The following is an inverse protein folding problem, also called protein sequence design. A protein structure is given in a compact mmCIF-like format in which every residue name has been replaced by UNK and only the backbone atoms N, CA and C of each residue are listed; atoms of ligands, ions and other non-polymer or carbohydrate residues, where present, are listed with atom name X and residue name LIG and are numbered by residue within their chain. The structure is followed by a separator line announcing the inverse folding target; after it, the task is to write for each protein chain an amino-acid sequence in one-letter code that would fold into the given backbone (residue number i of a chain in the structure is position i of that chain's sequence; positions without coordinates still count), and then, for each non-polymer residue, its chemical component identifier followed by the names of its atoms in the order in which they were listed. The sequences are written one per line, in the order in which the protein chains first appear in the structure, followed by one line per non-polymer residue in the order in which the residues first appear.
data_IF_344475327885
#
_entry.id   IF_344475327885
#
_cell.length_a   1.000
_cell.length_b   1.000
_cell.length_c   1.000
_cell.angle_alpha   90.00
_cell.angle_beta   90.00
_cell.angle_gamma   90.00
#
_symmetry.space_group_name_H-M   'P 1'
#
loop_
_entity.id
_entity.type
_entity.pdbx_description
1 polymer ?
#
# COMPACT_ATOMS: atom_id res chain seq x y z
N UNK A 1 7.99 -3.89 -1.18
CA UNK A 1 7.58 -2.52 -0.79
C UNK A 1 8.86 -1.53 -0.30
N UNK A 2 9.30 -0.20 -0.20
CA UNK A 2 9.81 0.33 0.57
C UNK A 2 9.36 1.76 0.65
N UNK A 3 9.69 2.12 2.25
CA UNK A 3 9.10 3.53 2.63
C UNK A 3 10.39 4.46 2.54
N UNK A 4 10.14 5.70 2.50
CA UNK A 4 11.47 6.73 2.34
C UNK A 4 10.27 7.87 3.15
N UNK A 5 11.59 8.20 4.39
CA UNK A 5 10.54 9.39 5.13
C UNK A 5 11.29 10.79 5.02
N UNK A 6 10.57 11.82 4.17
CA UNK A 6 11.23 13.02 3.99
C UNK A 6 11.08 14.00 5.35
N UNK A 7 11.56 13.96 6.23
CA UNK A 7 11.93 14.82 7.46
C UNK A 7 11.43 16.88 6.63
N UNK A 8 10.81 17.57 7.42
CA UNK A 8 10.46 18.81 6.88
C UNK A 8 9.25 19.02 7.09
N UNK A 9 8.68 20.73 6.28
CA UNK A 9 7.63 20.95 6.29
C UNK A 9 6.35 20.33 6.59
N UNK A 10 6.43 18.93 5.62
CA UNK A 10 5.04 18.17 5.35
C UNK A 10 4.94 16.69 6.04
N UNK A 11 6.17 16.70 7.00
CA UNK A 11 7.01 15.33 7.06
C UNK A 11 5.87 14.23 6.32
N UNK A 12 6.89 13.99 4.96
CA UNK A 12 6.47 13.12 4.21
C UNK A 12 6.85 11.73 4.26
N UNK A 13 6.03 10.67 4.05
CA UNK A 13 6.55 9.26 3.91
C UNK A 13 6.26 8.79 2.47
N UNK A 14 7.33 8.37 1.33
CA UNK A 14 6.90 8.27 0.39
C UNK A 14 6.43 6.40 0.45
N UNK A 15 5.66 5.98 -0.42
CA UNK A 15 6.08 4.29 0.26
C UNK A 15 5.90 3.75 -1.61
N UNK A 16 6.82 2.81 -2.01
CA UNK A 16 6.24 1.99 -3.64
C UNK A 16 6.76 1.25 -3.12
N UNK A 17 6.04 0.08 -4.19
CA UNK A 17 5.88 -0.73 -4.56
C UNK A 17 7.31 -1.51 -5.19
N UNK A 18 7.80 -0.29 -6.01
CA UNK A 18 8.73 -0.83 -7.29
C UNK A 18 8.13 -1.11 -8.75
N UNK A 19 7.15 -1.12 -8.64
CA UNK A 19 5.95 -1.15 -10.08
C UNK A 19 5.18 -0.30 -10.21
N UNK A 20 3.94 -0.33 -10.07
CA UNK A 20 2.90 0.80 -9.99
C UNK A 20 2.18 1.19 -9.41
N UNK A 21 2.39 1.18 -8.23
CA UNK A 21 1.66 1.66 -6.86
C UNK A 21 2.40 2.54 -5.95
N UNK A 22 2.39 4.17 -5.95
CA UNK A 22 3.23 5.08 -5.36
C UNK A 22 2.07 5.64 -4.52
N UNK A 23 2.22 5.94 -3.10
CA UNK A 23 1.55 6.10 -1.87
C UNK A 23 2.30 7.38 -1.51
N UNK A 24 1.28 8.34 -1.35
CA UNK A 24 2.14 9.60 -0.41
C UNK A 24 1.12 10.19 0.76
N UNK A 25 1.58 9.48 2.04
CA UNK A 25 1.24 9.81 3.61
C UNK A 25 2.37 11.17 3.61
N UNK A 26 1.23 12.08 3.93
CA UNK A 26 1.26 13.49 4.32
C UNK A 26 1.05 13.80 6.25
N UNK A 27 2.08 13.64 7.02
CA UNK A 27 1.58 14.11 8.63
C UNK A 27 1.58 15.88 8.60
N UNK A 28 0.61 16.74 8.65
CA UNK A 28 0.90 17.95 8.29
C UNK A 28 0.57 19.04 9.69
N UNK A 29 1.75 19.12 10.51
CA UNK A 29 1.69 20.08 11.43
C UNK A 29 1.38 21.53 11.50
N UNK A 30 1.15 21.96 10.23
CA UNK A 30 0.35 23.17 9.66
C UNK A 30 -0.74 23.22 8.59
N UNK A 31 -1.67 24.39 8.58
CA UNK A 31 -2.97 24.60 7.78
C UNK A 31 -2.91 24.90 6.45
N UNK A 32 -1.26 24.90 6.01
CA UNK A 32 -0.88 25.41 4.43
C UNK A 32 -1.67 24.47 3.20
N UNK A 33 -1.42 25.10 2.05
CA UNK A 33 -2.50 24.44 1.23
C UNK A 33 -1.34 23.62 0.42
N UNK A 34 -1.79 22.62 -0.13
CA UNK A 34 -0.91 21.25 -0.94
C UNK A 34 -1.83 21.58 -2.47
N UNK A 35 -1.37 21.44 -3.73
CA UNK A 35 -1.66 21.29 -4.52
C UNK A 35 -1.16 20.66 -5.63
N UNK A 36 -1.86 19.76 -6.71
CA UNK A 36 -1.34 18.67 -7.80
C UNK A 36 -1.95 17.87 -8.12
N UNK A 37 -1.84 17.13 -8.69
CA UNK A 37 -3.12 15.43 -8.92
C UNK A 37 -3.47 14.97 -7.88
N UNK A 38 -2.70 15.14 -6.59
CA UNK A 38 -3.42 14.22 -5.39
C UNK A 38 -4.52 15.54 -4.43
N UNK A 39 -4.71 16.34 -5.40
CA UNK A 39 -5.68 17.57 -4.51
C UNK A 39 -5.29 18.79 -4.00
N UNK A 40 -5.74 19.29 -3.23
CA UNK A 40 -5.41 20.71 -2.27
C UNK A 40 -5.84 19.61 -0.70
N UNK A 41 -5.83 18.96 -0.18
CA UNK A 41 -5.93 17.59 1.37
C UNK A 41 -6.38 19.07 2.26
N UNK A 42 -7.87 19.79 2.01
CA UNK A 42 -8.53 20.68 2.52
C UNK A 42 -9.90 19.78 3.44
N UNK A 43 -9.71 18.18 2.86
CA UNK A 43 -11.03 17.97 3.18
C UNK A 43 -12.32 17.65 2.50
N UNK A 44 -12.43 18.61 1.70
CA UNK A 44 -13.15 18.95 0.82
C UNK A 44 -12.93 18.26 -0.61
N UNK A 45 -13.59 17.02 -1.24
CA UNK A 45 -13.75 16.39 -2.70
C UNK A 45 -13.89 17.07 -3.38
N UNK A 46 -14.96 18.11 -3.35
CA UNK A 46 -15.49 19.13 -4.75
C UNK A 46 -14.74 20.06 -5.54
N UNK A 47 -13.60 20.38 -5.00
CA UNK A 47 -12.41 21.66 -5.55
C UNK A 47 -11.32 20.75 -4.96
N UNK A 48 -11.19 19.66 -5.31
CA UNK A 48 -9.41 18.37 -5.11
C UNK A 48 -8.96 18.98 -6.74
N UNK A 49 -10.22 19.08 -8.12
CA UNK A 49 -9.66 19.36 -9.16
C UNK A 49 -9.80 21.23 -9.50
N UNK A 50 -8.76 21.51 -8.38
CA UNK A 50 -8.00 23.00 -8.84
C UNK A 50 -7.00 22.60 -10.02
N UNK A 51 -6.94 23.29 -10.44
CA UNK A 51 -6.16 24.07 -11.71
C UNK A 51 -4.72 24.36 -11.48
N UNK A 52 -3.54 24.53 -12.38
CA UNK A 52 -2.57 25.55 -11.66
C UNK A 52 -2.95 26.83 -12.01
N UNK A 53 -3.62 27.34 -12.38
CA UNK A 53 -4.56 28.49 -12.73
C UNK A 53 -5.42 28.97 -11.64
N UNK A 54 -5.59 27.88 -10.26
CA UNK A 54 -6.46 28.75 -9.31
C UNK A 54 -7.49 28.36 -9.29
N UNK A 55 -8.62 28.23 -10.71
CA UNK A 55 -9.99 27.99 -10.65
C UNK A 55 -10.34 26.02 -10.68
N UNK A 56 -11.59 26.32 -10.39
CA UNK A 56 -11.75 24.56 -10.32
C UNK A 56 -12.19 23.95 -12.31
N UNK A 57 -11.31 22.73 -12.41
CA UNK A 57 -11.73 22.32 -13.50
C UNK A 57 -13.16 21.86 -13.80
N UNK A 58 -13.30 21.82 -15.01
CA UNK A 58 -15.17 21.15 -14.81
C UNK A 58 -15.06 19.92 -15.13
N UNK A 59 -13.81 19.08 -15.55
CA UNK A 59 -13.73 17.87 -15.39
C UNK A 59 -12.12 16.83 -15.17
N UNK A 60 -12.34 15.85 -15.35
CA UNK A 60 -10.66 15.46 -15.23
C UNK A 60 -9.74 15.47 -16.39
N UNK A 61 -9.82 15.74 -17.26
CA UNK A 61 -9.09 15.85 -18.70
C UNK A 61 -8.31 17.18 -18.38
N UNK A 62 -9.51 18.14 -17.86
CA UNK A 62 -8.77 19.64 -18.05
C UNK A 62 -7.94 19.86 -17.02
N UNK A 63 -8.66 19.03 -15.56
CA UNK A 63 -7.68 18.97 -14.39
C UNK A 63 -6.33 18.67 -15.16
N UNK A 64 -6.15 17.27 -15.29
CA UNK A 64 -4.93 16.46 -15.14
C UNK A 64 -3.91 17.26 -16.27
N UNK A 65 -4.65 17.85 -17.51
CA UNK A 65 -3.90 18.59 -18.85
C UNK A 65 -3.31 19.62 -17.86
N UNK A 66 -3.99 20.64 -16.94
CA UNK A 66 -3.47 21.60 -16.20
C UNK A 66 -2.17 21.56 -15.35
N UNK A 67 -1.46 20.06 -15.00
CA UNK A 67 -0.84 20.22 -13.81
C UNK A 67 0.75 19.46 -15.07
N UNK A 68 0.55 19.47 -16.15
CA UNK A 68 1.69 19.48 -17.23
C UNK A 68 3.00 19.64 -16.64
N UNK A 69 3.80 19.15 -16.43
CA UNK A 69 5.44 20.02 -15.94
C UNK A 69 5.82 20.59 -17.79
N UNK A 70 5.92 19.69 -18.71
CA UNK A 70 6.61 20.22 -19.84
C UNK A 70 5.17 20.82 -20.67
N UNK A 71 4.92 21.98 -20.94
CA UNK A 71 3.98 22.74 -22.00
C UNK A 71 4.17 22.01 -23.32
N UNK A 72 5.22 21.31 -24.11
CA UNK A 72 5.29 20.64 -25.39
C UNK A 72 4.85 19.03 -25.27
N UNK A 73 3.99 18.41 -23.95
CA UNK A 73 3.76 17.41 -23.93
C UNK A 73 1.79 17.39 -24.42
N UNK A 74 1.45 17.06 -25.68
CA UNK A 74 0.03 17.11 -25.89
C UNK A 74 -1.10 16.63 -24.97
N UNK A 75 -2.33 17.29 -25.20
CA UNK A 75 -3.70 17.26 -24.11
C UNK A 75 -3.71 15.63 -24.39
N UNK A 76 -4.18 15.06 -23.18
CA UNK A 76 -5.73 14.07 -23.28
C UNK A 76 -6.64 14.84 -23.68
N UNK A 77 -7.61 14.31 -24.59
CA UNK A 77 -9.01 14.97 -25.37
C UNK A 77 -9.68 13.60 -24.80
N UNK A 78 -9.43 11.98 -24.58
CA UNK A 78 -10.27 11.58 -24.47
C UNK A 78 -9.30 9.96 -23.60
N UNK A 79 -9.92 9.14 -23.04
CA UNK A 79 -9.05 7.66 -22.22
C UNK A 79 -10.21 7.01 -22.93
N UNK A 80 -9.13 5.95 -23.45
CA UNK A 80 -9.45 4.81 -23.92
C UNK A 80 -9.76 3.43 -22.41
N UNK A 81 -11.19 3.19 -23.12
CA UNK A 81 -11.46 2.28 -22.15
C UNK A 81 -10.34 0.76 -22.39
N UNK A 82 -9.65 0.25 -21.51
CA UNK A 82 -8.40 -0.86 -21.93
C UNK A 82 -9.43 -2.03 -22.50
N UNK A 83 -10.40 -2.84 -21.57
CA UNK A 83 -11.40 -3.84 -21.58
C UNK A 83 -11.75 -3.79 -23.37
N UNK A 84 -12.45 -2.46 -23.51
CA UNK A 84 -13.11 -2.23 -25.26
C UNK A 84 -11.59 -2.42 -26.25
N UNK A 85 -10.66 -1.79 -25.64
CA UNK A 85 -9.97 -2.48 -26.38
C UNK A 85 -8.98 -3.97 -26.69
N UNK A 86 -9.39 -4.22 -25.28
CA UNK A 86 -8.73 -6.26 -25.32
C UNK A 86 -9.87 -6.41 -25.00
N UNK A 87 -11.46 -6.97 -25.47
CA UNK A 87 -12.35 -7.67 -24.97
C UNK A 87 -12.02 -9.08 -24.83
N UNK A 88 -11.16 -10.02 -25.27
CA UNK A 88 -10.80 -10.79 -25.23
C UNK A 88 -10.13 -11.43 -23.54
N UNK A 89 -9.76 -10.10 -22.63
CA UNK A 89 -9.09 -10.64 -21.53
C UNK A 89 -9.91 -10.09 -20.57
N UNK A 90 -11.51 -9.36 -20.92
CA UNK A 90 -12.26 -8.71 -20.13
C UNK A 90 -12.72 -10.25 -18.88
N UNK A 91 -12.99 -11.05 -19.75
CA UNK A 91 -13.75 -12.11 -18.93
C UNK A 91 -12.38 -12.46 -17.89
N UNK A 92 -11.56 -12.68 -18.24
CA UNK A 92 -10.28 -12.73 -17.20
C UNK A 92 -10.12 -12.40 -16.24
N UNK A 93 -10.11 -11.16 -16.56
CA UNK A 93 -10.05 -9.71 -15.73
C UNK A 93 -10.95 -9.59 -14.65
N UNK A 94 -12.52 -9.81 -15.31
CA UNK A 94 -13.89 -9.56 -13.84
C UNK A 94 -13.48 -11.07 -13.52
N UNK A 95 -12.91 -11.88 -13.91
CA UNK A 95 -13.11 -13.32 -13.05
C UNK A 95 -12.05 -13.08 -11.69
N UNK A 96 -10.88 -12.42 -12.25
CA UNK A 96 -9.76 -12.66 -11.29
C UNK A 96 -9.61 -11.89 -9.97
N UNK A 97 -10.21 -10.19 -10.65
CA UNK A 97 -10.29 -9.12 -9.64
C UNK A 97 -11.47 -9.55 -8.78
N UNK A 98 -12.67 -10.83 -8.94
CA UNK A 98 -13.53 -10.84 -7.95
C UNK A 98 -13.09 -11.52 -6.92
N UNK A 99 -12.23 -11.87 -6.40
CA UNK A 99 -11.67 -11.82 -5.26
C UNK A 99 -11.53 -10.58 -4.51
N UNK A 100 -11.79 -9.17 -4.61
CA UNK A 100 -12.10 -7.82 -4.13
C UNK A 100 -13.64 -8.26 -3.80
N UNK A 101 -14.45 -8.63 -4.49
CA UNK A 101 -16.00 -8.75 -4.27
C UNK A 101 -15.91 -10.05 -3.20
N UNK A 102 -15.23 -10.60 -2.93
CA UNK A 102 -15.22 -12.58 -2.36
C UNK A 102 -15.21 -12.38 -0.84
N UNK A 103 -15.22 -13.61 -0.07
CA UNK A 103 -15.09 -13.60 1.24
C UNK A 103 -13.89 -13.34 2.02
N UNK A 104 -12.73 -13.45 0.96
CA UNK A 104 -11.59 -12.84 1.60
C UNK A 104 -10.98 -11.67 2.46
N UNK A 105 -12.10 -10.83 1.47
CA UNK A 105 -11.98 -9.30 1.65
C UNK A 105 -13.70 -8.65 2.83
N UNK A 106 -13.80 -9.78 2.94
CA UNK A 106 -15.25 -9.32 3.79
C UNK A 106 -15.33 -8.79 5.33
N UNK A 107 -14.09 -8.89 5.74
CA UNK A 107 -13.99 -7.87 6.83
C UNK A 107 -14.03 -6.36 6.64
N UNK A 108 -13.40 -6.28 5.23
CA UNK A 108 -12.88 -4.63 5.10
C UNK A 108 -14.33 -4.11 3.93
N UNK A 109 -14.94 -5.61 3.21
CA UNK A 109 -16.31 -4.38 2.47
C UNK A 109 -17.00 -3.39 3.34
N UNK A 110 -17.33 -3.32 4.36
CA UNK A 110 -18.42 -2.57 5.26
C UNK A 110 -17.46 -1.18 6.01
N UNK A 111 -15.90 -1.32 5.20
CA UNK A 111 -15.02 -0.02 6.04
C UNK A 111 -14.73 1.04 4.96
N UNK A 112 -14.68 -0.17 3.51
CA UNK A 112 -14.00 0.73 2.40
C UNK A 112 -14.25 0.00 1.12
N UNK A 113 -14.89 1.17 0.42
CA UNK A 113 -15.85 0.84 -0.63
C UNK A 113 -15.18 0.37 -1.82
N UNK A 114 -15.33 -0.69 -2.01
CA UNK A 114 -14.66 -2.17 -3.14
C UNK A 114 -14.71 -1.67 -4.79
N UNK A 115 -15.96 -1.13 -4.69
CA UNK A 115 -16.36 -1.26 -6.37
C UNK A 115 -15.28 -0.17 -6.77
N UNK A 116 -14.94 1.42 -6.66
CA UNK A 116 -13.39 1.74 -7.48
C UNK A 116 -12.66 0.77 -7.77
N UNK A 117 -12.09 0.16 -6.49
CA UNK A 117 -10.90 -1.03 -6.29
C UNK A 117 -11.30 -2.07 -7.71
N UNK A 118 -12.14 -2.59 -7.83
CA UNK A 118 -12.59 -3.87 -8.06
C UNK A 118 -12.46 -3.29 -10.00
N UNK A 119 -13.29 -2.12 -10.33
CA UNK A 119 -13.71 -1.25 -11.76
C UNK A 119 -12.05 -1.32 -12.07
N UNK A 120 -11.41 -0.59 -11.18
CA UNK A 120 -9.42 -0.55 -11.31
C UNK A 120 -8.58 -2.06 -11.59
N UNK A 121 -9.07 -2.81 -10.81
CA UNK A 121 -8.25 -3.50 -11.14
C UNK A 121 -8.92 -4.99 -12.41
N UNK A 122 -10.08 -4.16 -12.99
CA UNK A 122 -10.25 -4.90 -14.02
C UNK A 122 -10.35 -4.07 -15.59
N UNK A 123 -9.65 -3.18 -14.94
CA UNK A 123 -9.35 -1.62 -16.71
C UNK A 123 -7.55 -2.65 -16.61
N UNK A 124 -7.25 -2.46 -15.05
CA UNK A 124 -5.88 -2.57 -15.32
C UNK A 124 -4.97 -3.84 -16.07
N UNK A 125 -6.03 -4.42 -15.33
CA UNK A 125 -5.85 -6.30 -16.08
C UNK A 125 -6.50 -6.73 -17.60
N UNK A 126 -7.21 -5.54 -18.05
CA UNK A 126 -7.35 -5.23 -19.62
C UNK A 126 -6.16 -4.70 -19.86
N UNK A 127 -5.90 -3.46 -19.30
CA UNK A 127 -4.29 -2.83 -19.86
C UNK A 127 -3.45 -2.97 -20.30
N UNK A 128 -2.73 -4.40 -19.35
CA UNK A 128 -1.43 -4.84 -19.41
C UNK A 128 -1.39 -5.99 -20.61
N UNK A 129 -1.08 -5.49 -21.54
CA UNK A 129 -1.06 -6.55 -22.66
C UNK A 129 0.26 -7.11 -24.00
N UNK A 130 1.32 -6.41 -22.84
CA UNK A 130 2.43 -6.86 -22.94
C UNK A 130 3.26 -7.66 -22.32
N UNK A 131 2.55 -8.04 -21.22
CA UNK A 131 2.80 -9.56 -20.86
C UNK A 131 3.09 -8.69 -19.11
N UNK A 132 3.08 -9.66 -18.03
CA UNK A 132 2.88 -9.32 -16.54
C UNK A 132 1.63 -8.99 -16.12
N UNK A 133 0.48 -9.78 -16.88
CA UNK A 133 -0.82 -9.76 -16.67
C UNK A 133 -1.03 -10.09 -15.26
N UNK A 134 -0.51 -10.85 -14.64
CA UNK A 134 -0.26 -11.48 -13.33
C UNK A 134 0.28 -10.37 -12.58
N UNK A 135 1.24 -9.50 -12.88
CA UNK A 135 1.39 -8.21 -11.87
C UNK A 135 0.85 -6.85 -11.65
N UNK A 136 -0.11 -6.69 -13.29
CA UNK A 136 -0.72 -5.34 -12.67
C UNK A 136 -1.87 -6.10 -12.14
N UNK A 137 -2.22 -6.90 -11.84
CA UNK A 137 -3.46 -7.17 -11.21
C UNK A 137 -3.33 -7.80 -10.12
N UNK A 138 -2.02 -8.31 -9.90
CA UNK A 138 -1.90 -8.20 -8.11
C UNK A 138 -1.37 -6.93 -7.40
N UNK A 139 -0.96 -5.89 -8.40
CA UNK A 139 -0.55 -4.53 -7.72
C UNK A 139 -2.22 -3.89 -7.15
N UNK A 140 -3.00 -4.05 -8.54
CA UNK A 140 -4.23 -3.42 -8.33
C UNK A 140 -4.95 -4.26 -7.17
N UNK A 141 -5.09 -5.43 -6.96
CA UNK A 141 -5.91 -6.15 -5.63
C UNK A 141 -4.52 -5.33 -4.31
N UNK A 142 -3.73 -5.56 -4.32
CA UNK A 142 -2.66 -4.71 -2.95
C UNK A 142 -3.29 -3.55 -2.72
N UNK A 143 -3.75 -2.78 -3.44
CA UNK A 143 -4.07 -1.35 -3.36
C UNK A 143 -5.41 -1.19 -2.56
N UNK A 144 -6.03 -2.70 -3.14
CA UNK A 144 -7.29 -2.69 -2.56
C UNK A 144 -6.84 -2.81 -0.89
N UNK A 145 -5.93 -4.29 -0.93
CA UNK A 145 -5.59 -4.48 0.58
C UNK A 145 -4.88 -3.55 1.56
N UNK A 146 -3.84 -2.51 0.70
CA UNK A 146 -3.40 -1.65 1.49
C UNK A 146 -4.65 -0.86 2.04
N UNK A 147 -5.87 -0.16 1.38
CA UNK A 147 -6.78 0.69 1.61
C UNK A 147 -6.99 0.48 3.04
N UNK A 148 -7.67 -0.85 3.23
CA UNK A 148 -7.95 -2.07 4.24
C UNK A 148 -7.40 -1.98 5.34
N UNK A 149 -6.10 -1.99 5.40
CA UNK A 149 -4.96 -1.81 6.27
C UNK A 149 -5.03 -0.79 7.02
N UNK A 150 -5.30 0.25 6.13
CA UNK A 150 -5.43 1.72 6.62
C UNK A 150 -6.04 1.73 7.42
N UNK A 151 -7.55 1.09 8.20
CA UNK A 151 -8.58 0.94 8.28
C UNK A 151 -8.07 0.16 9.64
N UNK A 152 -6.98 -0.51 9.79
CA UNK A 152 -6.56 -1.32 10.65
C UNK A 152 -7.19 -2.90 10.51
N UNK A 153 -7.32 -3.39 9.24
CA UNK A 153 -7.95 -4.74 9.41
C UNK A 153 -6.67 -5.50 7.85
N UNK A 154 -5.59 -6.38 8.67
CA UNK A 154 -5.02 -6.65 7.47
C UNK A 154 -5.78 -8.30 6.80
N UNK A 155 -5.66 -8.17 5.68
CA UNK A 155 -6.26 -9.10 4.67
C UNK A 155 -5.03 -9.95 4.49
N UNK A 156 -5.63 -11.10 4.61
CA UNK A 156 -4.24 -12.28 4.03
C UNK A 156 -4.95 -12.65 2.77
N UNK A 157 -4.28 -12.69 1.70
CA UNK A 157 -5.47 -12.39 0.30
C UNK A 157 -4.66 -13.29 -0.55
N UNK A 158 -3.29 -12.92 -0.28
CA UNK A 158 -1.96 -13.70 -1.13
C UNK A 158 -2.32 -15.37 -0.99
N UNK A 159 -1.84 -16.37 -1.78
CA UNK A 159 -2.04 -17.53 -1.69
C UNK A 159 -0.57 -18.01 -2.58
N UNK A 160 0.15 -19.53 -2.55
CA UNK A 160 1.37 -20.01 -3.35
C UNK A 160 0.74 -20.19 -4.84
N UNK A 161 -0.92 -20.03 -5.13
CA UNK A 161 -1.30 -19.93 -6.30
C UNK A 161 -2.31 -18.53 -6.83
N UNK A 162 -2.20 -17.65 -6.16
CA UNK A 162 -2.45 -15.97 -6.58
C UNK A 162 -1.56 -15.08 -5.83
N UNK A 163 -1.28 -14.71 -6.72
CA UNK A 163 -0.17 -13.80 -6.31
C UNK A 163 0.94 -13.45 -5.34
N UNK A 164 1.59 -14.69 -5.41
CA UNK A 164 2.66 -15.35 -4.75
C UNK A 164 3.82 -14.64 -4.50
N UNK A 165 4.18 -14.80 -3.16
CA UNK A 165 5.30 -13.47 -2.71
C UNK A 165 6.29 -14.36 -2.09
N UNK A 166 7.80 -14.62 -3.02
CA UNK A 166 9.11 -15.06 -2.69
C UNK A 166 9.51 -14.71 -0.99
N UNK A 167 9.53 -15.08 -0.35
CA UNK A 167 10.82 -14.80 0.62
C UNK A 167 11.67 -15.58 0.92
N UNK A 168 12.34 -15.74 -0.33
CA UNK A 168 13.57 -17.37 0.12
C UNK A 168 15.04 -15.95 0.72
N UNK A 169 14.99 -15.26 0.89
CA UNK A 169 15.85 -14.73 1.62
C UNK A 169 15.87 -14.76 3.08
N UNK A 170 14.53 -15.49 3.65
CA UNK A 170 14.48 -15.71 4.83
C UNK A 170 14.40 -17.17 4.87
N UNK A 171 13.82 -18.17 3.89
CA UNK A 171 13.94 -19.01 3.89
C UNK A 171 15.82 -19.95 3.44
N UNK A 172 16.51 -19.21 4.42
CA UNK A 172 18.13 -19.65 4.25
C UNK A 172 18.42 -20.87 4.38
N UNK A 173 18.47 -21.58 3.73
CA UNK A 173 18.97 -23.39 3.62
C UNK A 173 20.51 -23.32 4.36
N UNK A 174 20.70 -23.43 6.00
CA UNK A 174 22.39 -23.49 6.42
C UNK A 174 22.73 -24.73 5.63
N UNK A 175 24.03 -24.67 4.83
CA UNK A 175 24.76 -25.83 4.08
C UNK A 175 25.48 -26.33 5.54
N UNK A 176 24.85 -27.59 5.83
CA UNK A 176 25.72 -28.17 7.36
C UNK A 176 26.93 -29.64 6.25
N UNK A 177 27.62 -28.92 5.76
CA UNK A 177 29.04 -29.62 5.50
C UNK A 177 30.16 -28.78 4.39
N UNK A 178 31.64 -29.57 5.13
CA UNK A 178 32.46 -29.44 3.71
C UNK A 178 31.66 -30.10 2.61
N UNK A 179 31.51 -29.71 1.54
CA UNK A 179 31.44 -30.89 0.22
C UNK A 179 29.82 -30.19 -0.28
N UNK A 180 29.67 -30.17 -1.37
CA UNK A 180 28.63 -29.90 -2.63
C UNK A 180 27.22 -30.43 -2.61
N UNK A 181 27.21 -30.76 -1.09
CA UNK A 181 26.03 -31.52 -0.93
C UNK A 181 25.14 -30.45 -0.21
N UNK A 182 23.71 -30.07 -0.56
CA UNK A 182 22.79 -29.24 0.39
C UNK A 182 22.39 -30.63 1.32
N UNK A 183 22.91 -30.55 2.88
CA UNK A 183 21.96 -30.98 3.59
C UNK A 183 20.84 -30.33 4.25
N UNK A 184 20.05 -31.04 4.13
CA UNK A 184 18.79 -30.13 4.96
C UNK A 184 18.52 -31.31 6.23
N UNK A 185 18.59 -29.68 7.31
CA UNK A 185 18.72 -30.31 8.81
C UNK A 185 16.94 -31.13 8.94
N UNK A 186 17.57 -31.90 9.74
CA UNK A 186 15.74 -32.64 10.40
C UNK A 186 14.97 -31.71 10.89
N UNK A 187 14.98 -30.21 10.72
CA UNK A 187 14.06 -29.38 11.66
C UNK A 187 14.27 -28.13 10.61
N UNK A 188 14.05 -28.34 9.39
CA UNK A 188 13.84 -27.36 8.26
C UNK A 188 11.73 -27.18 8.10
N UNK A 189 11.63 -26.37 9.32
CA UNK A 189 10.19 -25.71 8.93
C UNK A 189 9.61 -25.08 7.86
N UNK A 190 9.17 -25.74 6.66
CA UNK A 190 8.54 -24.80 5.60
C UNK A 190 7.75 -24.14 6.03
N UNK A 191 7.89 -22.59 6.73
CA UNK A 191 7.02 -21.44 7.02
C UNK A 191 7.18 -20.55 5.76
N UNK A 192 6.13 -20.39 5.97
CA UNK A 192 5.09 -19.41 4.80
C UNK A 192 5.71 -17.89 5.30
N UNK A 193 6.65 -17.15 5.00
CA UNK A 193 7.17 -15.64 5.79
C UNK A 193 6.22 -14.64 5.44
N UNK A 194 5.48 -14.98 4.64
CA UNK A 194 4.76 -13.91 4.13
C UNK A 194 3.66 -13.54 5.00
N UNK A 195 3.21 -12.24 5.70
CA UNK A 195 2.16 -11.91 6.28
C UNK A 195 1.66 -10.40 5.54
N UNK A 196 0.25 -10.53 6.19
CA UNK A 196 -0.32 -9.24 5.16
C UNK A 196 -0.34 -7.91 5.85
N UNK A 197 0.53 -7.85 7.21
CA UNK A 197 0.82 -6.84 8.01
C UNK A 197 1.65 -7.34 8.99
N UNK A 198 1.93 -6.78 10.13
CA UNK A 198 2.62 -6.32 11.38
C UNK A 198 1.95 -5.55 12.37
N UNK A 199 1.69 -6.39 12.94
CA UNK A 199 1.05 -5.68 14.29
C UNK A 199 -0.20 -5.83 13.92
N UNK A 200 -1.75 -6.13 14.04
CA UNK A 200 -2.83 -5.90 13.29
C UNK A 200 -3.34 -5.14 14.27
N UNK A 201 -4.15 -4.23 14.23
CA UNK A 201 -4.77 -3.11 15.23
C UNK A 201 -3.55 -2.43 16.84
N UNK A 202 -2.52 -2.33 16.29
CA UNK A 202 -1.44 -2.24 17.50
C UNK A 202 -0.43 -1.32 16.91
N UNK A 203 0.22 -0.53 17.91
CA UNK A 203 1.13 0.46 17.61
C UNK A 203 2.15 0.26 16.85
N UNK A 204 2.25 0.32 15.57
CA UNK A 204 3.62 0.07 14.93
C UNK A 204 4.01 1.18 14.61
N UNK A 205 5.44 1.11 14.92
CA UNK A 205 6.98 2.58 14.57
C UNK A 205 6.23 2.91 13.12
N UNK A 206 6.25 1.93 12.14
CA UNK A 206 7.03 2.09 10.78
C UNK A 206 5.55 1.76 10.34
N UNK A 207 5.42 1.97 8.92
CA UNK A 207 4.52 1.86 7.73
C UNK A 207 3.89 0.49 7.90
N UNK A 208 2.46 0.19 8.36
CA UNK A 208 1.86 -1.20 7.93
C UNK A 208 1.94 -1.66 6.31
N UNK A 209 2.24 -2.36 6.27
CA UNK A 209 2.48 -3.05 4.69
C UNK A 209 2.82 -4.42 4.84
N UNK A 210 2.00 -5.14 3.60
CA UNK A 210 2.72 -6.41 3.39
C UNK A 210 3.84 -6.82 3.22
N UNK A 211 4.36 -8.25 3.41
CA UNK A 211 5.83 -8.23 2.83
C UNK A 211 6.06 -9.76 3.89
N UNK A 212 7.16 -9.90 3.48
CA UNK A 212 7.98 -11.22 4.38
C UNK A 212 8.84 -10.90 5.56
N UNK A 213 8.16 -11.37 6.72
CA UNK A 213 8.95 -11.26 8.22
C UNK A 213 9.76 -12.18 8.89
N UNK A 214 10.38 -12.17 9.27
CA UNK A 214 11.15 -13.44 9.88
C UNK A 214 10.39 -13.37 11.65
N UNK A 215 9.95 -12.28 12.14
CA UNK A 215 9.67 -12.44 13.21
C UNK A 215 8.32 -13.05 13.59
N UNK A 216 8.67 -13.20 14.88
CA UNK A 216 6.67 -14.54 15.33
C UNK A 216 6.00 -13.53 15.23
N UNK A 217 4.28 -14.08 15.33
CA UNK A 217 2.94 -13.38 15.00
C UNK A 217 2.92 -11.91 15.41
N UNK A 218 3.49 -12.19 16.93
CA UNK A 218 2.69 -10.69 17.61
C UNK A 218 4.23 -10.09 17.51
N UNK A 219 5.06 -9.86 17.02
CA UNK A 219 6.88 -9.31 16.94
C UNK A 219 6.47 -8.44 15.81
N UNK A 220 7.47 -7.78 15.76
CA UNK A 220 8.00 -6.72 14.43
C UNK A 220 9.48 -6.81 14.68
N UNK A 221 10.27 -6.71 13.40
CA UNK A 221 11.36 -6.74 13.68
C UNK A 221 11.91 -5.05 13.78
N UNK A 222 12.44 -4.61 14.39
CA UNK A 222 13.16 -3.30 14.76
C UNK A 222 14.28 -2.85 14.32
N UNK A 223 14.59 -2.31 13.27
CA UNK A 223 16.04 -2.33 12.51
C UNK A 223 17.22 -1.15 13.00
N UNK A 224 17.06 -0.29 14.19
CA UNK A 224 17.44 0.16 14.75
C UNK A 224 18.03 -0.89 16.02
N UNK A 225 17.44 -1.79 16.75
CA UNK A 225 17.71 -2.86 17.70
C UNK A 225 18.26 -3.83 17.39
N UNK A 226 18.13 -4.28 15.68
CA UNK A 226 18.66 -5.35 15.21
C UNK A 226 18.18 -6.37 15.52
N UNK A 227 16.21 -6.33 16.17
CA UNK A 227 15.94 -7.40 16.86
C UNK A 227 14.38 -7.19 16.87
N UNK A 228 13.78 -8.53 16.75
CA UNK A 228 11.88 -8.67 17.12
C UNK A 228 11.81 -8.27 18.27
N UNK A 229 10.70 -7.34 18.35
CA UNK A 229 10.38 -5.94 19.05
C UNK A 229 8.70 -6.93 19.31
N UNK A 230 8.26 -6.89 20.41
CA UNK A 230 6.77 -7.79 20.59
C UNK A 230 6.35 -6.44 20.00
N UNK A 231 4.73 -6.57 19.20
CA UNK A 231 3.88 -5.43 19.37
C UNK A 231 3.21 -4.79 20.06
N UNK A 232 3.46 -3.47 20.36
CA UNK A 232 2.85 -2.68 21.73
C UNK A 232 1.32 -2.45 21.96
N UNK A 233 1.17 -2.38 23.02
CA UNK A 233 0.02 -1.72 23.40
C UNK A 233 0.98 -0.66 24.45
N UNK A 234 1.05 0.96 23.24
CA UNK A 234 1.51 2.03 24.47
C UNK A 234 0.63 2.39 25.16
N UNK A 235 0.62 1.66 26.17
CA UNK A 235 0.10 2.97 27.57
C UNK A 235 0.80 4.26 27.55
N UNK A 236 0.33 5.24 27.18
CA UNK A 236 0.71 6.95 27.03
C UNK A 236 0.79 6.91 28.44
N UNK A 237 1.94 6.72 29.51
CA UNK A 237 2.20 7.60 30.15
C UNK A 237 2.30 8.95 30.33
N UNK A 238 1.07 9.32 30.20
CA UNK A 238 0.47 10.58 30.84
C UNK A 238 1.08 10.27 32.22
N UNK A 239 1.91 11.04 32.63
CA UNK A 239 2.82 11.55 33.85
C UNK A 239 2.01 13.12 33.75
N UNK A 240 1.41 13.24 34.75
CA UNK A 240 0.73 14.66 34.80
C UNK A 240 1.77 14.94 35.88
N UNK A 241 2.83 16.18 35.21
CA UNK A 241 3.57 17.31 36.08
C UNK A 241 2.35 17.90 36.39
N UNK A 242 2.77 17.81 38.13
CA UNK A 242 1.69 18.43 39.10
C UNK A 242 2.56 19.85 39.03
N UNK A 243 1.94 20.98 38.78
CA UNK A 243 2.17 21.95 39.00
C UNK A 243 1.66 22.39 40.18
N UNK A 244 2.73 22.48 41.58
CA UNK A 244 2.31 23.14 42.86
C UNK A 244 2.46 24.70 42.56
N UNK A 245 1.15 25.20 42.68
CA UNK A 245 1.03 26.32 42.99
C UNK A 245 1.06 26.46 44.69
N UNK A 246 2.39 27.61 44.81
CA UNK A 246 2.79 27.99 45.92
C UNK A 246 2.10 29.63 46.70
N UNK A 247 1.12 29.44 46.95
CA UNK A 247 0.88 30.80 47.83
C UNK A 247 1.70 30.96 48.99
N UNK A 248 2.13 32.35 49.23
CA UNK A 248 3.03 32.59 50.45
C UNK A 248 3.77 34.07 49.20
#
# INVERSE_FOLDING_TARGET
MFDIIIPGKYNMTLIWNKHMNFFIKISRETQETICGLCGNYNGNMKDDFETRSKYVASNELEFVNSWKENPLCGDVYFVVDPCSKNPYRKAWAEKTCSIINSQVFSACHNKVNRMPYYEACVRDSCGCDIGGDCECMCDAIAVYAMACLDKGICIDWRTPEFCPVYCEYYNSHRKTGSGDAYSYGSSVNCTWHYRPCNCPNQYYKYVNIEGCYNCSHDEYFDYEKEKCMPCGDESISTTPETSSLSTG
#
